data_IF_122297325515
#
_entry.id   IF_122297325515
#
_cell.length_a   1.000
_cell.length_b   1.000
_cell.length_c   1.000
_cell.angle_alpha   90.00
_cell.angle_beta   90.00
_cell.angle_gamma   90.00
#
_symmetry.space_group_name_H-M   'P 1'
#
loop_
_entity.id
_entity.type
_entity.pdbx_description
1 polymer ?
#
# COMPACT_ATOMS: atom_id res chain seq x y z
N UNK A 1 32.56 -9.37 3.05
CA UNK A 1 31.65 -8.87 4.26
C UNK A 1 31.06 -8.25 3.45
N UNK A 2 29.37 -8.64 3.21
CA UNK A 2 28.59 -7.63 2.73
C UNK A 2 28.62 -6.47 3.80
N UNK A 3 27.87 -5.20 3.69
CA UNK A 3 27.88 -3.54 3.47
C UNK A 3 26.90 -3.74 4.73
N UNK A 4 26.78 -3.29 5.93
CA UNK A 4 25.81 -3.11 6.78
C UNK A 4 24.37 -2.81 6.17
N UNK A 5 24.40 -2.02 5.46
CA UNK A 5 23.12 -2.31 4.56
C UNK A 5 22.97 -3.13 3.68
N UNK A 6 23.13 -3.74 3.04
CA UNK A 6 23.20 -4.77 2.04
C UNK A 6 22.67 -5.92 3.29
N UNK A 7 22.99 -6.17 4.66
CA UNK A 7 22.83 -6.98 6.25
C UNK A 7 21.59 -6.55 6.19
N UNK A 8 21.41 -5.55 6.36
CA UNK A 8 20.28 -4.95 6.79
C UNK A 8 18.96 -5.36 5.70
N UNK A 9 19.35 -5.12 4.76
CA UNK A 9 18.21 -5.38 3.13
C UNK A 9 17.51 -6.90 3.21
N UNK A 10 18.88 -7.76 3.61
CA UNK A 10 18.52 -9.24 3.50
C UNK A 10 17.65 -9.74 4.61
N UNK A 11 18.58 -9.23 5.89
CA UNK A 11 17.34 -8.88 6.88
C UNK A 11 15.87 -8.90 6.73
N UNK A 12 15.62 -7.60 6.10
CA UNK A 12 14.02 -7.59 5.88
C UNK A 12 13.34 -8.15 4.93
N UNK A 13 13.96 -8.61 4.17
CA UNK A 13 13.64 -9.64 3.12
C UNK A 13 13.19 -10.79 3.53
N UNK A 14 13.80 -11.29 4.47
CA UNK A 14 13.85 -12.54 5.36
C UNK A 14 12.80 -12.39 6.24
N UNK A 15 12.14 -11.04 7.04
CA UNK A 15 11.81 -10.71 7.28
C UNK A 15 10.50 -11.01 6.78
N UNK A 16 10.28 -10.00 5.75
CA UNK A 16 9.08 -10.20 5.15
C UNK A 16 8.26 -11.16 3.97
N UNK A 17 9.23 -12.21 4.10
CA UNK A 17 9.01 -13.40 3.38
C UNK A 17 7.92 -14.98 4.78
N UNK A 18 8.87 -14.57 6.07
CA UNK A 18 8.52 -14.89 7.16
C UNK A 18 6.81 -14.78 7.32
N UNK A 19 6.63 -13.41 7.22
CA UNK A 19 5.10 -12.54 7.33
C UNK A 19 4.41 -12.93 6.25
N UNK A 20 4.99 -13.37 4.28
CA UNK A 20 3.88 -13.47 3.79
C UNK A 20 3.74 -15.45 4.29
N UNK A 21 4.24 -15.94 4.80
CA UNK A 21 4.21 -17.33 4.98
C UNK A 21 3.21 -17.60 6.44
N UNK A 22 2.67 -16.69 7.13
CA UNK A 22 1.64 -16.64 8.18
C UNK A 22 0.72 -16.65 7.58
N UNK A 23 0.41 -15.46 6.47
CA UNK A 23 -0.60 -15.47 5.63
C UNK A 23 -0.90 -16.34 4.64
N UNK A 24 -0.09 -17.80 4.83
CA UNK A 24 -0.46 -18.74 3.46
C UNK A 24 0.13 -18.17 1.93
N UNK A 25 0.92 -17.18 2.27
CA UNK A 25 1.81 -16.70 0.81
C UNK A 25 3.12 -17.30 0.88
N UNK A 26 3.76 -17.32 -0.46
CA UNK A 26 4.83 -17.55 -0.80
C UNK A 26 5.57 -16.42 -1.36
N UNK A 27 7.04 -15.89 -1.38
CA UNK A 27 8.14 -15.43 -1.94
C UNK A 27 7.48 -15.13 -3.61
N UNK A 28 6.96 -16.60 -4.41
CA UNK A 28 6.74 -16.64 -5.72
C UNK A 28 5.79 -15.68 -6.06
N UNK A 29 4.96 -15.67 -4.80
CA UNK A 29 3.07 -14.65 -5.06
C UNK A 29 3.15 -13.60 -5.47
N UNK A 30 4.56 -12.73 -4.69
CA UNK A 30 4.99 -11.43 -4.91
C UNK A 30 5.10 -11.21 -6.15
N UNK A 31 4.34 -9.57 -7.15
CA UNK A 31 4.70 -8.93 -8.13
C UNK A 31 6.04 -9.05 -8.09
N UNK A 32 7.03 -9.26 -9.51
CA UNK A 32 8.23 -9.34 -9.65
C UNK A 32 8.52 -7.71 -10.65
N UNK A 33 8.75 -6.95 -10.48
CA UNK A 33 9.28 -5.87 -11.40
C UNK A 33 10.42 -5.24 -11.16
N UNK A 34 11.25 -5.58 -11.90
CA UNK A 34 12.47 -5.21 -11.68
C UNK A 34 13.10 -3.58 -11.62
N UNK A 35 11.84 -2.99 -11.91
CA UNK A 35 12.45 -1.41 -11.09
C UNK A 35 12.17 -0.64 -10.41
N UNK A 36 11.74 -1.81 -9.41
CA UNK A 36 11.00 -1.59 -8.08
C UNK A 36 10.99 -2.66 -7.20
N UNK A 37 11.67 -2.47 -5.86
CA UNK A 37 11.83 -3.56 -5.04
C UNK A 37 10.59 -3.94 -4.28
N UNK A 38 10.57 -5.40 -4.14
CA UNK A 38 9.01 -6.40 -3.58
C UNK A 38 8.63 -5.77 -2.54
N UNK A 39 9.53 -5.35 -1.45
CA UNK A 39 8.78 -4.87 -0.46
C UNK A 39 9.37 -3.12 -0.25
N UNK A 40 8.15 -2.48 -0.11
CA UNK A 40 8.15 -0.89 0.12
C UNK A 40 7.74 -0.63 1.69
N UNK A 41 8.61 -0.24 2.40
CA UNK A 41 8.27 0.82 3.98
C UNK A 41 8.00 2.01 3.38
N UNK A 42 6.64 2.48 3.38
CA UNK A 42 5.82 3.78 3.20
C UNK A 42 5.80 4.06 4.62
N UNK A 43 5.25 5.56 4.68
CA UNK A 43 4.47 6.34 5.94
C UNK A 43 4.23 7.66 5.00
N UNK A 44 3.00 7.79 5.39
CA UNK A 44 2.76 9.09 5.04
C UNK A 44 2.38 9.69 7.00
N UNK A 45 2.96 11.41 6.08
CA UNK A 45 3.75 12.63 7.82
C UNK A 45 2.03 12.99 7.95
N UNK A 46 1.99 12.88 9.27
CA UNK A 46 0.93 12.89 9.84
C UNK A 46 0.26 11.91 11.00
N UNK A 47 0.42 12.10 12.27
CA UNK A 47 0.40 11.21 13.28
C UNK A 47 0.74 10.31 13.95
N UNK A 48 2.78 10.24 13.72
CA UNK A 48 3.62 9.13 14.32
C UNK A 48 3.78 8.36 13.07
N UNK A 49 5.33 7.56 12.96
CA UNK A 49 5.21 6.65 11.79
C UNK A 49 4.66 5.36 12.29
N UNK A 50 3.43 5.76 11.04
CA UNK A 50 2.76 4.42 10.94
C UNK A 50 3.26 3.69 9.53
N UNK A 51 4.35 3.40 9.64
CA UNK A 51 5.09 2.62 8.13
C UNK A 51 4.52 1.61 8.03
N UNK A 52 3.79 1.49 6.38
CA UNK A 52 3.19 0.14 6.25
C UNK A 52 4.10 -0.71 5.03
N UNK A 53 4.29 -1.95 5.32
CA UNK A 53 5.00 -2.84 4.92
C UNK A 53 4.10 -3.17 3.46
N UNK A 54 4.31 -2.12 2.29
CA UNK A 54 3.44 -2.40 0.83
C UNK A 54 4.42 -3.65 0.26
N UNK A 55 3.15 -4.72 -0.37
CA UNK A 55 3.83 -5.39 -0.89
C UNK A 55 2.59 -5.91 -2.00
N UNK A 56 3.39 -6.00 -3.41
CA UNK A 56 2.40 -5.93 -4.32
C UNK A 56 2.16 -7.62 -4.90
N UNK A 57 1.22 -8.21 -4.84
CA UNK A 57 0.99 -9.50 -5.55
C UNK A 57 0.61 -9.68 -6.49
N UNK A 58 0.99 -10.79 -7.31
CA UNK A 58 0.73 -10.72 -8.75
C UNK A 58 -0.44 -10.70 -9.31
N UNK A 59 -1.80 -10.98 -8.86
CA UNK A 59 -3.29 -11.29 -9.04
C UNK A 59 -4.23 -11.24 -7.70
N UNK A 60 -4.93 -10.61 -8.02
CA UNK A 60 -6.12 -10.23 -7.05
C UNK A 60 -6.77 -11.96 -6.44
N UNK A 61 -7.03 -12.73 -7.32
CA UNK A 61 -7.03 -13.74 -6.84
C UNK A 61 -5.89 -14.46 -5.60
N UNK A 62 -4.62 -14.19 -5.77
CA UNK A 62 -3.87 -14.39 -4.28
C UNK A 62 -4.35 -13.75 -3.35
N UNK A 63 -5.26 -12.77 -3.31
CA UNK A 63 -5.88 -11.90 -2.06
C UNK A 63 -7.27 -12.65 -1.97
N UNK A 64 -8.49 -12.84 -2.77
CA UNK A 64 -9.12 -13.20 -2.50
C UNK A 64 -9.04 -15.13 -1.85
N UNK A 65 -8.50 -15.94 -2.26
CA UNK A 65 -8.61 -17.27 -2.52
C UNK A 65 -7.24 -17.87 -1.75
N UNK A 66 -6.45 -16.93 -1.81
CA UNK A 66 -4.85 -18.04 -1.39
C UNK A 66 -4.68 -17.43 0.43
N UNK A 67 -4.94 -16.30 0.56
CA UNK A 67 -4.50 -15.30 1.99
C UNK A 67 -5.68 -15.56 2.60
N UNK A 68 -4.72 -15.74 4.15
CA UNK A 68 -5.84 -16.56 5.04
C UNK A 68 -6.53 -15.16 5.99
N UNK A 69 -7.53 -15.30 6.56
CA UNK A 69 -7.93 -14.11 7.15
C UNK A 69 -7.76 -13.95 8.28
N UNK A 70 -6.39 -14.45 8.50
CA UNK A 70 -5.36 -14.16 9.98
C UNK A 70 -4.49 -14.38 9.98
N UNK A 71 -3.15 -13.83 10.55
CA UNK A 71 -1.97 -14.67 10.65
C UNK A 71 -2.51 -15.83 11.23
N UNK A 72 -1.30 -17.02 10.85
CA UNK A 72 -1.60 -18.30 11.64
C UNK A 72 -1.04 -18.36 13.39
N UNK A 73 0.05 -16.93 13.14
CA UNK A 73 0.59 -17.38 14.54
C UNK A 73 0.88 -15.52 14.55
N UNK A 74 -0.27 -15.07 15.59
CA UNK A 74 -0.28 -13.41 15.69
C UNK A 74 0.67 -12.81 16.41
N UNK A 75 1.44 -13.81 17.41
CA UNK A 75 2.64 -13.51 17.83
C UNK A 75 3.75 -13.37 17.42
N UNK A 76 3.93 -13.90 16.70
CA UNK A 76 5.25 -14.22 15.52
C UNK A 76 5.04 -13.14 14.50
N UNK A 77 4.48 -12.95 14.01
CA UNK A 77 3.85 -11.95 13.24
C UNK A 77 3.78 -10.03 13.59
N UNK A 78 3.77 -9.76 14.75
CA UNK A 78 3.69 -9.01 15.76
C UNK A 78 5.39 -8.45 16.37
N UNK A 79 6.43 -9.71 16.04
CA UNK A 79 7.39 -9.69 16.49
C UNK A 79 8.17 -9.39 14.91
N UNK A 80 7.76 -10.01 13.59
CA UNK A 80 8.39 -9.59 12.25
C UNK A 80 8.04 -8.10 12.21
N UNK A 81 6.73 -7.62 12.67
CA UNK A 81 6.15 -6.45 12.60
C UNK A 81 7.33 -5.53 12.46
N UNK A 82 7.89 -5.67 14.15
CA UNK A 82 8.48 -4.85 14.71
C UNK A 82 10.08 -4.89 14.02
N UNK A 83 10.55 -6.02 13.66
CA UNK A 83 11.41 -6.29 13.25
C UNK A 83 11.79 -5.58 11.67
N UNK A 84 10.73 -5.16 11.49
CA UNK A 84 10.32 -4.40 9.91
C UNK A 84 10.16 -2.92 10.30
N UNK A 85 10.16 -2.04 11.52
CA UNK A 85 9.32 -1.06 12.35
C UNK A 85 8.11 -0.59 11.07
N UNK A 86 6.97 -1.91 11.19
CA UNK A 86 6.18 -1.55 10.56
C UNK A 86 5.12 -1.67 11.24
N UNK A 87 3.56 -1.17 11.19
CA UNK A 87 2.43 -1.41 11.65
C UNK A 87 1.71 -2.05 11.19
N UNK A 88 2.01 -2.78 10.17
CA UNK A 88 1.44 -4.04 9.36
C UNK A 88 1.94 -4.15 7.90
N UNK A 89 0.99 -5.31 7.07
CA UNK A 89 1.32 -5.57 6.23
C UNK A 89 0.06 -4.89 5.12
N UNK A 90 0.60 -4.25 3.89
CA UNK A 90 -0.23 -3.85 3.11
C UNK A 90 -0.60 -4.65 1.98
N UNK A 91 -0.85 -5.78 1.40
CA UNK A 91 -1.31 -6.41 0.32
C UNK A 91 -1.96 -5.51 -0.69
N UNK A 92 -1.63 -5.83 -2.08
CA UNK A 92 -1.81 -4.89 -2.80
C UNK A 92 -2.14 -5.56 -4.64
N UNK A 93 -2.65 -5.38 -5.33
CA UNK A 93 -2.89 -6.06 -6.84
C UNK A 93 -3.63 -4.96 -7.77
N UNK A 94 -2.77 -4.86 -9.03
CA UNK A 94 -4.23 -4.26 -9.69
C UNK A 94 -5.34 -5.18 -9.68
N UNK A 95 -6.15 -4.74 -10.26
CA UNK A 95 -7.47 -4.98 -10.69
C UNK A 95 -7.25 -4.77 -12.48
N UNK A 96 -7.47 -6.05 -13.10
CA UNK A 96 -7.57 -5.74 -14.50
C UNK A 96 -8.75 -5.63 -15.35
N UNK A 97 -10.03 -5.78 -14.46
CA UNK A 97 -11.35 -5.57 -15.07
C UNK A 97 -11.85 -4.20 -14.89
N UNK A 98 -11.18 -3.54 -14.48
CA UNK A 98 -11.63 -2.18 -14.24
C UNK A 98 -11.02 -1.01 -15.14
N UNK A 99 -11.94 -0.17 -16.16
CA UNK A 99 -11.46 0.76 -17.01
C UNK A 99 -10.78 1.82 -16.62
N UNK A 100 -10.19 2.18 -15.13
CA UNK A 100 -9.07 2.79 -14.50
C UNK A 100 -7.96 2.31 -14.26
N UNK A 101 -7.06 2.18 -15.16
CA UNK A 101 -5.53 1.79 -14.77
C UNK A 101 -5.03 2.07 -13.24
N UNK A 102 -5.52 2.72 -12.68
CA UNK A 102 -4.97 3.14 -11.74
C UNK A 102 -5.94 2.58 -10.25
N UNK A 103 -6.50 1.36 -10.17
CA UNK A 103 -7.47 0.73 -9.40
C UNK A 103 -6.93 -0.97 -9.09
N UNK A 104 -6.86 -0.71 -7.79
CA UNK A 104 -5.97 -1.81 -6.91
C UNK A 104 -7.04 -2.75 -6.26
N UNK A 105 -6.94 -3.85 -5.65
CA UNK A 105 -7.35 -4.60 -4.36
C UNK A 105 -6.46 -4.66 -4.01
N UNK A 106 -6.79 -5.05 -2.36
CA UNK A 106 -6.09 -4.36 -1.43
C UNK A 106 -6.45 -5.36 0.08
N UNK A 107 -5.45 -5.62 0.76
CA UNK A 107 -5.95 -6.10 2.49
C UNK A 107 -4.99 -5.91 3.25
N UNK A 108 -5.40 -5.39 4.35
CA UNK A 108 -4.54 -4.92 5.55
C UNK A 108 -4.51 -5.96 6.61
N UNK A 109 -3.52 -6.63 7.10
CA UNK A 109 -3.22 -6.98 8.30
C UNK A 109 -2.45 -6.18 9.22
N UNK A 110 -2.83 -6.03 10.83
CA UNK A 110 -2.18 -4.57 11.47
C UNK A 110 -1.43 -5.21 11.98
N UNK A 111 -0.57 -4.44 12.67
CA UNK A 111 0.81 -5.48 14.04
C UNK A 111 -0.08 -5.94 14.79
N UNK A 112 -0.65 -4.89 15.46
CA UNK A 112 -1.59 -5.29 16.56
C UNK A 112 -2.87 -4.26 16.30
N UNK A 113 -3.99 -4.82 16.41
CA UNK A 113 -5.65 -4.31 16.55
C UNK A 113 -6.58 -5.11 17.21
N UNK A 114 -7.78 -4.73 17.25
CA UNK A 114 -8.51 -5.74 18.04
C UNK A 114 -8.98 -6.80 16.42
N UNK A 115 -8.69 -6.69 15.40
CA UNK A 115 -9.18 -7.76 14.47
C UNK A 115 -7.83 -8.02 13.45
N UNK A 116 -7.75 -9.10 13.08
CA UNK A 116 -6.88 -9.81 12.46
C UNK A 116 -6.41 -8.94 10.86
N UNK A 117 -7.50 -8.54 10.36
CA UNK A 117 -8.22 -7.30 9.39
C UNK A 117 -8.75 -6.39 9.24
N UNK A 118 -8.62 -5.21 8.81
CA UNK A 118 -9.01 -3.79 8.61
C UNK A 118 -9.91 -3.81 7.50
N UNK A 119 -11.12 -3.75 7.52
CA UNK A 119 -12.05 -3.98 6.40
C UNK A 119 -11.85 -2.04 5.57
N UNK A 120 -10.93 -1.51 5.51
CA UNK A 120 -10.59 -0.11 5.20
C UNK A 120 -9.60 0.47 5.81
N UNK A 121 -8.53 0.60 5.27
CA UNK A 121 -7.06 1.62 5.88
C UNK A 121 -6.49 2.61 4.77
N UNK A 122 -7.11 3.95 5.39
CA UNK A 122 -6.88 5.15 4.49
C UNK A 122 -5.54 5.51 4.34
N UNK A 123 -4.77 5.45 5.36
CA UNK A 123 -3.57 5.55 5.66
C UNK A 123 -2.53 4.56 5.03
N UNK A 124 -2.73 3.53 4.68
CA UNK A 124 -2.25 2.83 4.12
C UNK A 124 -2.43 2.88 2.40
N UNK A 125 -3.91 3.12 1.94
CA UNK A 125 -4.14 3.50 0.70
C UNK A 125 -3.34 4.43 0.46
N UNK A 126 -2.80 5.82 1.05
CA UNK A 126 -2.62 6.80 1.05
C UNK A 126 -0.73 6.84 0.92
N UNK A 127 -0.37 5.93 1.26
CA UNK A 127 1.19 5.49 1.30
C UNK A 127 1.53 4.60 0.44
N UNK A 128 0.46 3.69 -0.46
CA UNK A 128 0.16 2.64 -1.39
C UNK A 128 0.33 4.31 -2.65
N UNK A 129 -0.46 4.64 -2.81
CA UNK A 129 -1.12 6.11 -3.52
C UNK A 129 0.42 6.69 -3.55
N UNK A 130 1.19 7.32 -3.45
CA UNK A 130 2.37 8.48 -3.08
C UNK A 130 3.26 7.44 -3.47
N UNK A 131 3.47 5.82 -3.06
CA UNK A 131 4.41 5.01 -3.45
C UNK A 131 4.29 4.65 -4.99
N UNK A 132 3.55 4.34 -5.71
CA UNK A 132 3.03 4.37 -6.92
C UNK A 132 3.58 5.56 -7.68
N UNK A 133 2.65 6.39 -7.41
CA UNK A 133 3.01 7.96 -8.44
C UNK A 133 4.69 7.94 -8.23
N UNK A 134 5.30 7.71 -7.12
CA UNK A 134 6.64 8.47 -7.12
C UNK A 134 7.61 7.03 -8.24
N UNK A 135 6.59 5.73 -8.60
CA UNK A 135 7.02 4.67 -9.45
C UNK A 135 6.48 4.86 -10.77
N UNK A 136 5.87 5.74 -10.75
CA UNK A 136 5.12 5.76 -12.17
C UNK A 136 5.83 7.00 -13.10
N UNK A 137 6.68 7.90 -12.32
CA UNK A 137 7.39 8.82 -13.17
C UNK A 137 6.93 10.25 -13.19
N UNK A 138 7.46 11.11 -12.77
CA UNK A 138 6.68 12.51 -12.88
C UNK A 138 7.58 13.55 -13.54
N UNK A 139 7.05 13.91 -14.60
CA UNK A 139 8.28 15.45 -15.09
C UNK A 139 8.70 16.76 -14.42
N UNK A 140 8.08 16.77 -13.13
CA UNK A 140 8.02 17.68 -12.08
C UNK A 140 6.91 18.84 -12.41
N UNK A 141 5.66 18.81 -13.26
CA UNK A 141 4.85 19.52 -13.80
C UNK A 141 3.91 19.40 -12.89
N UNK A 142 3.17 20.68 -12.21
CA UNK A 142 2.10 20.35 -11.21
C UNK A 142 1.15 19.03 -12.14
N UNK A 143 0.72 17.76 -10.83
CA UNK A 143 -0.04 17.26 -11.94
C UNK A 143 -1.38 16.49 -10.59
N UNK A 144 -2.66 16.36 -11.00
CA UNK A 144 -3.16 15.39 -9.89
C UNK A 144 -3.52 13.91 -10.34
N UNK A 145 -3.36 13.15 -9.68
CA UNK A 145 -3.66 11.67 -10.08
C UNK A 145 -4.59 10.36 -9.05
N UNK A 146 -5.30 10.01 -9.48
CA UNK A 146 -6.67 9.86 -8.80
C UNK A 146 -6.19 7.88 -8.74
N UNK A 147 -6.26 7.44 -7.24
CA UNK A 147 -6.21 6.12 -7.03
C UNK A 147 -7.49 5.46 -6.85
N UNK A 148 -7.42 4.52 -6.85
CA UNK A 148 -9.36 3.88 -6.24
C UNK A 148 -8.29 2.70 -5.85
N UNK A 149 -8.61 2.41 -3.93
CA UNK A 149 -7.94 1.31 -3.86
C UNK A 149 -9.67 0.55 -3.20
N UNK A 150 -9.46 -0.65 -3.34
CA UNK A 150 -10.62 -1.74 -3.24
C UNK A 150 -10.09 -2.04 -1.61
N UNK A 151 -11.18 -2.28 -0.64
CA UNK A 151 -10.43 -2.79 0.51
C UNK A 151 -11.76 -3.73 1.15
N UNK A 152 -11.30 -5.20 2.11
CA UNK A 152 -12.52 -5.61 2.67
C UNK A 152 -13.26 -6.66 2.15
N UNK A 153 -13.19 -6.96 0.26
CA UNK A 153 -13.89 -7.31 -0.51
C UNK A 153 -13.74 -9.05 0.01
N UNK A 154 -12.99 -9.27 0.53
CA UNK A 154 -12.58 -10.59 0.86
C UNK A 154 -13.40 -11.50 1.90
N UNK A 155 -13.41 -10.42 3.35
CA UNK A 155 -13.85 -10.26 4.10
C UNK A 155 -15.94 -10.34 4.35
N UNK A 156 -16.04 -9.90 3.35
CA UNK A 156 -17.80 -9.64 2.77
C UNK A 156 -17.89 -7.98 3.61
N UNK A 157 -16.89 -7.42 3.70
CA UNK A 157 -16.93 -6.19 4.14
C UNK A 157 -16.37 -4.33 3.13
N UNK A 158 -16.82 -4.94 1.69
CA UNK A 158 -16.19 -4.16 0.77
C UNK A 158 -15.94 -2.42 0.91
N UNK A 159 -14.80 -1.87 0.85
CA UNK A 159 -15.33 -0.45 0.90
C UNK A 159 -14.30 -0.07 -0.29
N UNK A 160 -14.39 1.11 -0.93
CA UNK A 160 -13.46 2.06 -1.89
C UNK A 160 -13.26 3.37 -0.98
N UNK A 161 -11.61 3.13 -1.55
CA UNK A 161 -10.79 4.24 -0.82
C UNK A 161 -10.76 5.21 -2.00
N UNK A 162 -10.94 6.10 -2.49
CA UNK A 162 -10.08 7.36 -3.65
C UNK A 162 -9.46 8.18 -2.71
N UNK A 163 -7.96 7.80 -3.61
CA UNK A 163 -6.91 8.76 -3.03
C UNK A 163 -6.58 9.63 -4.37
N UNK A 164 -6.35 11.01 -4.09
CA UNK A 164 -6.05 12.21 -4.89
C UNK A 164 -4.52 12.22 -4.70
N UNK A 165 -3.48 12.39 -5.31
CA UNK A 165 -1.77 12.64 -5.01
C UNK A 165 -1.89 13.86 -5.72
N UNK A 166 -1.55 14.72 -5.37
CA UNK A 166 -1.10 16.75 -6.09
C UNK A 166 0.20 16.64 -5.67
N UNK A 167 0.90 16.95 -6.80
CA UNK A 167 1.87 18.00 -6.75
C UNK A 167 2.10 19.76 -6.43
N UNK A 168 2.01 20.25 -5.36
CA UNK A 168 1.64 21.39 -5.07
C UNK A 168 3.60 22.42 -4.95
N UNK A 169 3.29 23.80 -5.89
CA UNK A 169 4.58 24.14 -6.07
C UNK A 169 4.19 25.32 -4.54
N UNK A 170 5.63 24.70 -3.44
CA UNK A 170 4.77 25.63 -2.52
C UNK A 170 6.73 26.49 -2.80
N UNK A 171 6.44 27.34 -2.10
CA UNK A 171 7.44 28.54 -1.52
C UNK A 171 8.40 27.84 -0.53
N UNK A 172 9.70 27.97 -0.66
CA UNK A 172 10.81 26.85 0.47
C UNK A 172 10.78 28.11 1.62
N UNK A 173 10.38 29.27 1.64
CA UNK A 173 10.46 30.28 2.64
C UNK A 173 9.54 30.30 3.11
N UNK A 174 8.30 30.76 2.74
CA UNK A 174 7.16 31.18 3.43
C UNK A 174 5.84 29.89 3.66
N UNK A 175 6.39 28.73 2.80
CA UNK A 175 4.68 27.57 3.18
C UNK A 175 3.68 28.13 2.17
N UNK A 176 3.64 29.30 1.54
CA UNK A 176 2.39 29.97 0.86
C UNK A 176 2.50 29.05 -0.51
N UNK A 177 1.41 29.64 -1.25
CA UNK A 177 1.18 28.80 -2.63
C UNK A 177 1.92 30.28 -3.70
N UNK A 178 3.03 30.18 -4.42
CA UNK A 178 3.73 31.74 -5.18
C UNK A 178 4.25 30.44 -6.58
N UNK A 179 4.70 31.67 -7.27
CA UNK A 179 4.52 31.62 -8.95
C UNK A 179 5.99 30.91 -9.46
N UNK A 180 6.86 30.53 -10.15
CA UNK A 180 7.59 29.60 -10.62
C UNK A 180 8.81 29.32 -10.64
N UNK A 181 9.49 30.26 -10.03
CA UNK A 181 10.95 30.02 -10.62
C UNK A 181 11.97 28.88 -9.23
N UNK A 182 11.47 28.90 -8.04
CA UNK A 182 12.29 28.16 -6.65
C UNK A 182 11.25 27.19 -5.97
N UNK A 183 11.05 26.27 -6.13
CA UNK A 183 10.28 25.09 -5.35
C UNK A 183 10.78 23.96 -5.30
N UNK A 184 10.11 23.55 -3.79
CA UNK A 184 10.33 22.02 -3.74
C UNK A 184 9.12 21.74 -4.12
N UNK A 185 8.80 20.31 -4.42
CA UNK A 185 7.79 19.65 -4.58
C UNK A 185 7.19 18.90 -3.36
N UNK A 186 6.03 19.63 -2.70
CA UNK A 186 5.61 19.10 -1.71
C UNK A 186 4.30 17.82 -2.23
N UNK A 187 4.27 16.51 -2.10
CA UNK A 187 3.43 15.34 -2.35
C UNK A 187 2.56 15.54 -1.08
N UNK A 188 1.05 16.03 -1.51
CA UNK A 188 0.10 16.31 -1.13
C UNK A 188 -0.73 14.96 -1.24
N UNK A 189 -1.59 13.83 0.04
CA UNK A 189 -2.42 12.83 -0.61
C UNK A 189 -3.66 13.43 0.66
N UNK A 190 -4.96 13.54 -0.29
CA UNK A 190 -6.30 13.32 0.16
C UNK A 190 -6.56 12.20 -0.07
N UNK A 191 -7.35 11.42 0.99
CA UNK A 191 -8.38 10.07 0.67
C UNK A 191 -9.89 10.58 1.27
N UNK A 192 -10.34 10.26 0.69
CA UNK A 192 -12.30 9.76 0.73
C UNK A 192 -12.82 8.06 1.13
N UNK A 193 -13.24 7.72 1.94
CA UNK A 193 -13.56 6.09 1.86
C UNK A 193 -15.06 6.46 2.36
N UNK A 194 -15.38 5.05 1.14
CA UNK A 194 -16.97 5.00 0.93
C UNK A 194 -16.97 3.48 1.31
N UNK A 195 -18.23 3.41 1.85
CA UNK A 195 -18.41 2.07 2.30
C UNK A 195 -19.20 1.55 0.84
N UNK A 196 -18.92 0.56 -0.16
CA UNK A 196 -19.89 -0.07 -1.61
C UNK A 196 -20.29 -1.07 -1.41
N UNK A 197 -21.57 -2.16 -1.97
CA UNK A 197 -22.19 -3.03 -2.19
C UNK A 197 -21.24 -4.10 -2.56
N UNK A 198 -21.51 -5.49 -1.99
CA UNK A 198 -20.90 -6.67 -2.54
C UNK A 198 -21.68 -6.84 -3.95
N UNK A 199 -22.85 -6.24 -4.63
CA UNK A 199 -23.27 -6.53 -5.63
C UNK A 199 -22.80 -5.76 -7.16
N UNK A 200 -22.23 -4.56 -6.39
CA UNK A 200 -21.14 -3.12 -7.62
C UNK A 200 -19.98 -3.78 -7.85
N UNK A 201 -19.77 -4.65 -6.90
CA UNK A 201 -18.21 -5.12 -6.95
C UNK A 201 -18.17 -6.02 -7.92
N UNK A 202 -19.12 -6.95 -7.73
CA UNK A 202 -19.32 -8.21 -8.60
C UNK A 202 -18.95 -8.23 -9.94
N UNK A 203 -19.81 -6.99 -10.25
CA UNK A 203 -20.21 -6.46 -11.76
C UNK A 203 -19.39 -5.77 -12.27
N UNK A 204 -18.35 -5.57 -11.31
CA UNK A 204 -16.88 -4.94 -11.79
C UNK A 204 -15.40 -5.90 -12.18
N UNK A 205 -15.99 -6.87 -11.54
CA UNK A 205 -14.57 -8.15 -11.57
C UNK A 205 -15.23 -9.04 -12.24
N UNK A 206 -16.62 -8.76 -13.32
CA UNK A 206 -17.04 -10.42 -14.36
C UNK A 206 -17.00 -9.61 -15.90
N UNK A 207 -16.13 -8.52 -15.83
CA UNK A 207 -16.36 -7.46 -17.21
C UNK A 207 -14.84 -7.50 -17.62
#
# INVERSE_FOLDING_TARGET
VPSAVETDRHRNVVAAHKLLSLLRLSPSDVADDPRYPAYVHASVVGGGRRAKTLVPLRSAHLLHDVCAPAPSDPARYRELCDVLDSTGLYLYSPRTSDASPSSFECRQFPRASAYPEDPATGVAAMALAASLWKREGHDGSPEVREYSFYQGTAMGRPSQIGVKVRTEAIDSETGNQINTENYKHMLTCSGLVSVIDQEDLNLTLAN
#
